data_IF_327033383008
#
_entry.id   IF_327033383008
#
_cell.length_a   1.000
_cell.length_b   1.000
_cell.length_c   1.000
_cell.angle_alpha   90.00
_cell.angle_beta   90.00
_cell.angle_gamma   90.00
#
_symmetry.space_group_name_H-M   'P 1'
#
loop_
_entity.id
_entity.type
_entity.pdbx_description
1 polymer ?
#
# COMPACT_ATOMS: atom_id res chain seq x y z
N UNK A 1 13.34 31.89 12.81
CA UNK A 1 11.92 30.57 12.66
C UNK A 1 12.44 30.09 11.57
N UNK A 2 12.55 28.52 11.33
CA UNK A 2 12.49 27.51 11.08
C UNK A 2 13.59 27.06 10.13
N UNK A 3 14.99 26.14 10.80
CA UNK A 3 15.73 25.45 10.85
C UNK A 3 14.68 24.49 9.67
N UNK A 4 14.46 23.94 8.53
CA UNK A 4 14.16 22.93 7.74
C UNK A 4 15.03 22.74 5.97
N UNK A 5 16.07 22.86 5.62
CA UNK A 5 15.93 21.31 5.38
C UNK A 5 17.37 20.89 4.97
N UNK A 6 18.36 20.95 6.11
CA UNK A 6 19.80 19.99 5.69
C UNK A 6 19.41 18.98 5.94
N UNK A 7 19.12 18.23 4.92
CA UNK A 7 19.61 16.71 4.21
C UNK A 7 19.22 16.63 2.81
N UNK A 8 20.08 17.04 2.14
CA UNK A 8 20.68 16.26 1.16
C UNK A 8 21.54 15.33 1.30
N UNK A 9 21.20 14.06 1.91
CA UNK A 9 21.54 12.77 2.20
C UNK A 9 22.00 12.47 0.44
N UNK A 10 23.22 12.05 0.64
CA UNK A 10 24.20 11.59 -0.57
C UNK A 10 23.54 9.84 -0.67
N UNK A 11 22.24 10.05 -1.68
CA UNK A 11 21.70 8.64 -1.25
C UNK A 11 23.06 7.73 -2.09
N UNK A 12 23.32 6.64 -1.08
CA UNK A 12 24.57 5.96 -1.41
C UNK A 12 23.61 4.98 -2.94
N UNK A 13 24.26 4.89 -3.53
CA UNK A 13 23.70 4.14 -4.78
C UNK A 13 23.21 2.37 -3.89
N UNK A 14 21.97 2.79 -4.47
CA UNK A 14 21.64 1.06 -3.94
C UNK A 14 21.89 -0.06 -4.50
N UNK A 15 22.19 -1.02 -3.32
CA UNK A 15 23.00 -2.41 -3.91
C UNK A 15 21.01 -3.22 -4.26
N UNK A 16 22.18 -3.92 -5.49
CA UNK A 16 20.69 -4.22 -6.13
C UNK A 16 19.78 -5.16 -5.20
N UNK A 17 20.70 -6.21 -4.41
CA UNK A 17 19.94 -6.50 -3.35
C UNK A 17 18.72 -5.98 -2.68
N UNK A 18 19.23 -4.67 -2.71
CA UNK A 18 18.37 -3.71 -1.60
C UNK A 18 17.25 -3.43 -2.45
N UNK A 19 17.29 -3.09 -3.67
CA UNK A 19 16.30 -2.92 -4.53
C UNK A 19 15.80 -3.39 -4.51
N UNK A 20 15.74 -4.69 -4.51
CA UNK A 20 14.82 -6.34 -4.58
C UNK A 20 13.79 -6.51 -3.37
N UNK A 21 15.00 -6.24 -2.27
CA UNK A 21 14.11 -6.20 -1.10
C UNK A 21 13.22 -5.21 -1.08
N UNK A 22 13.52 -4.16 -1.05
CA UNK A 22 12.42 -3.56 -1.09
C UNK A 22 11.15 -3.28 -1.95
N UNK A 23 11.27 -3.55 -3.25
CA UNK A 23 10.33 -3.91 -4.44
C UNK A 23 9.39 -5.22 -3.82
N UNK A 24 10.25 -6.41 -3.45
CA UNK A 24 9.46 -7.00 -2.49
C UNK A 24 8.43 -6.70 -1.38
N UNK A 25 8.64 -5.71 -0.44
CA UNK A 25 8.31 -5.00 0.44
C UNK A 25 7.08 -4.50 0.24
N UNK A 26 7.09 -3.25 -0.90
CA UNK A 26 6.34 -2.28 -1.70
C UNK A 26 4.96 -3.45 -2.07
N UNK A 27 5.63 -4.51 -3.15
CA UNK A 27 4.85 -5.33 -3.31
C UNK A 27 3.46 -5.71 -2.10
N UNK A 28 4.27 -6.27 -1.29
CA UNK A 28 3.51 -7.16 0.18
C UNK A 28 2.81 -5.92 0.54
N UNK A 29 3.28 -4.77 0.80
CA UNK A 29 2.18 -3.35 1.29
C UNK A 29 0.99 -3.17 0.26
N UNK A 30 1.43 -3.43 -1.24
CA UNK A 30 0.23 -3.20 -1.93
C UNK A 30 -0.96 -4.25 -1.95
N UNK A 31 -0.07 -5.43 -1.30
CA UNK A 31 -1.51 -6.75 -2.04
C UNK A 31 -2.14 -6.59 -0.38
N UNK A 32 -1.60 -5.92 1.31
CA UNK A 32 -2.04 -6.00 2.15
C UNK A 32 -3.24 -5.13 1.98
N UNK A 33 -2.82 -3.81 1.62
CA UNK A 33 -3.43 -2.53 0.94
C UNK A 33 -5.01 -3.06 0.36
N UNK A 34 -4.66 -3.69 -1.13
CA UNK A 34 -5.95 -4.07 -1.43
C UNK A 34 -6.72 -5.28 -0.80
N UNK A 35 -6.50 -6.37 -0.33
CA UNK A 35 -7.15 -7.13 0.67
C UNK A 35 -8.02 -5.81 1.57
N UNK A 36 -7.36 -5.14 2.47
CA UNK A 36 -8.01 -4.13 3.73
C UNK A 36 -8.86 -3.56 2.62
N UNK A 37 -8.64 -3.20 1.60
CA UNK A 37 -10.18 -2.14 0.70
C UNK A 37 -11.16 -3.07 0.00
N UNK A 38 -10.90 -4.26 -0.30
CA UNK A 38 -11.64 -5.43 -0.61
C UNK A 38 -12.46 -5.78 0.49
N UNK A 39 -11.92 -6.00 2.14
CA UNK A 39 -12.82 -6.30 3.10
C UNK A 39 -13.14 -4.98 3.25
N UNK A 40 -13.34 -4.11 3.28
CA UNK A 40 -13.87 -2.66 3.86
C UNK A 40 -15.36 -2.40 2.90
N UNK A 41 -15.02 -2.69 1.39
CA UNK A 41 -16.24 -2.19 0.46
C UNK A 41 -17.27 -3.88 0.45
N UNK A 42 -16.40 -5.11 0.83
CA UNK A 42 -17.40 -5.61 1.49
C UNK A 42 -18.56 -5.60 2.16
N UNK A 43 -18.12 -5.13 3.30
CA UNK A 43 -18.84 -4.99 4.48
C UNK A 43 -19.42 -3.39 4.30
N UNK A 44 -19.17 -2.33 3.71
CA UNK A 44 -20.29 -1.28 2.69
C UNK A 44 -21.04 -1.66 2.69
N UNK A 45 -21.11 -2.66 1.31
CA UNK A 45 -21.68 -3.22 0.58
C UNK A 45 -22.84 -4.22 1.07
N UNK A 46 -22.27 -4.87 1.74
CA UNK A 46 -23.62 -5.60 2.72
C UNK A 46 -24.14 -4.59 3.79
N UNK A 47 -23.73 -3.87 4.50
CA UNK A 47 -24.62 -3.11 5.54
C UNK A 47 -25.41 -1.96 4.41
N UNK A 48 -25.24 -1.61 2.93
CA UNK A 48 -26.63 -1.09 2.31
C UNK A 48 -27.50 -1.80 1.66
N UNK A 49 -26.69 -2.84 1.31
CA UNK A 49 -27.81 -3.94 0.34
C UNK A 49 -28.45 -5.17 0.68
N UNK A 50 -28.02 -5.07 1.74
CA UNK A 50 -28.40 -6.11 3.07
C UNK A 50 -27.79 -7.65 2.33
N UNK A 51 -26.96 -7.76 0.70
CA UNK A 51 -26.46 -9.00 0.45
C UNK A 51 -24.73 -9.07 0.43
N UNK A 52 -24.35 -9.75 0.08
CA UNK A 52 -23.13 -10.38 -0.04
C UNK A 52 -22.87 -9.72 -1.70
N UNK A 53 -21.54 -9.17 -2.73
CA UNK A 53 -21.27 -8.79 -2.86
C UNK A 53 -20.67 -9.91 -3.81
N UNK A 54 -21.05 -10.24 -5.28
CA UNK A 54 -20.40 -11.76 -6.32
C UNK A 54 -18.83 -11.03 -6.33
N UNK A 55 -18.07 -10.35 -6.76
CA UNK A 55 -17.04 -9.59 -6.23
C UNK A 55 -16.43 -8.41 -6.13
N UNK A 56 -15.45 -8.21 -5.84
CA UNK A 56 -14.86 -6.89 -5.19
C UNK A 56 -13.54 -6.64 -6.04
N UNK A 57 -13.33 -5.92 -6.97
CA UNK A 57 -11.89 -6.13 -7.65
C UNK A 57 -11.28 -3.95 -6.73
N UNK A 58 -10.13 -4.78 -6.77
CA UNK A 58 -9.28 -3.27 -6.52
C UNK A 58 -7.84 -3.27 -6.62
N UNK A 59 -7.59 -2.31 -7.63
CA UNK A 59 -6.57 -2.65 -8.30
C UNK A 59 -5.41 -1.69 -8.00
#
# INVERSE_FOLDING_TARGET
>A
MEQNLQTQEKKTPLTKEEVWRRMREHKRKKQELIRQMEECLRAEYKKRTGQEPESIEVW
#
